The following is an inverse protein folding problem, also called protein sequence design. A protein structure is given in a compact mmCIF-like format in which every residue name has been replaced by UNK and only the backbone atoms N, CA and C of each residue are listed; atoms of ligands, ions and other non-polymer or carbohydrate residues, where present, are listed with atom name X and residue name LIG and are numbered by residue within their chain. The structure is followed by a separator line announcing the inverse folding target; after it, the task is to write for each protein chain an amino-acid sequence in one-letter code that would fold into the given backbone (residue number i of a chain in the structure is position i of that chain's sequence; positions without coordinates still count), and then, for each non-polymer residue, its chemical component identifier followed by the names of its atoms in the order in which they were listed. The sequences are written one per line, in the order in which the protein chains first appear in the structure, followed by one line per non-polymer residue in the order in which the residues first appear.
data_IF_539962151571
#
_entry.id   IF_539962151571
#
_cell.length_a   1.000
_cell.length_b   1.000
_cell.length_c   1.000
_cell.angle_alpha   90.00
_cell.angle_beta   90.00
_cell.angle_gamma   90.00
#
_symmetry.space_group_name_H-M   'P 1'
#
loop_
_entity.id
_entity.type
_entity.pdbx_description
1 polymer ?
#
# COMPACT_ATOMS: atom_id res chain seq x y z
N UNK A 1 -9.84 -1.29 5.95
CA UNK A 1 -8.59 -1.44 6.42
C UNK A 1 -8.36 -1.56 4.87
N UNK A 2 -6.99 -0.62 4.39
CA UNK A 2 -6.58 -0.44 3.22
C UNK A 2 -5.20 -1.70 2.46
N UNK A 3 -4.51 -1.48 3.70
CA UNK A 3 -3.34 -2.82 3.00
C UNK A 3 -2.77 -2.95 4.53
N UNK A 4 -1.96 -4.17 4.36
CA UNK A 4 -0.82 -4.14 5.37
C UNK A 4 0.19 -3.87 5.36
N UNK A 5 1.19 -3.03 6.06
CA UNK A 5 2.38 -2.22 5.98
C UNK A 5 3.09 -3.34 6.35
N UNK A 6 4.53 -3.48 5.60
CA UNK A 6 5.77 -4.20 5.60
C UNK A 6 6.74 -3.54 5.23
N UNK A 7 7.80 -3.21 5.81
CA UNK A 7 9.27 -2.71 5.74
C UNK A 7 10.48 -3.41 5.46
N UNK A 8 11.04 -3.21 4.29
CA UNK A 8 12.69 -3.58 4.09
C UNK A 8 13.04 -2.44 4.15
N UNK A 9 14.78 -2.82 4.22
CA UNK A 9 16.04 -1.98 4.29
C UNK A 9 16.65 -1.15 5.17
N UNK A 10 16.91 -0.18 5.64
CA UNK A 10 17.41 0.22 6.62
C UNK A 10 16.41 0.83 7.92
N UNK A 11 14.96 0.89 7.62
CA UNK A 11 14.07 1.26 8.36
C UNK A 11 13.65 0.22 9.07
N UNK A 12 13.24 -1.12 9.01
CA UNK A 12 12.96 -1.87 10.08
C UNK A 12 14.54 -2.33 10.63
N UNK A 13 15.56 -2.76 10.21
CA UNK A 13 16.52 -2.73 10.70
C UNK A 13 17.49 -1.92 12.08
N UNK A 14 16.75 -0.52 11.77
CA UNK A 14 16.81 0.10 12.73
C UNK A 14 16.51 0.44 14.01
N UNK A 15 15.08 0.17 13.62
CA UNK A 15 13.73 0.57 14.59
C UNK A 15 13.60 -0.89 15.31
N UNK A 16 13.93 -2.24 15.18
CA UNK A 16 13.71 -3.45 15.33
C UNK A 16 15.56 -4.36 15.34
N UNK A 17 16.28 -3.83 15.66
CA UNK A 17 17.79 -4.19 16.45
C UNK A 17 17.73 -5.33 17.13
N UNK A 18 17.04 -4.34 17.89
CA UNK A 18 17.11 -5.43 19.80
C UNK A 18 16.06 -6.94 19.32
N UNK A 19 14.96 -7.06 18.37
CA UNK A 19 13.84 -7.85 17.97
C UNK A 19 14.47 -8.52 17.24
N UNK A 20 15.90 -8.40 16.85
CA UNK A 20 16.71 -9.74 16.01
C UNK A 20 16.33 -9.55 14.85
N UNK A 21 16.24 -7.74 14.07
CA UNK A 21 16.14 -7.62 12.67
C UNK A 21 17.70 -6.64 12.35
N UNK A 22 18.67 -7.51 12.16
CA UNK A 22 19.54 -6.79 12.01
C UNK A 22 20.37 -6.82 10.21
N UNK A 23 19.57 -7.37 9.21
CA UNK A 23 19.92 -7.51 8.40
C UNK A 23 18.61 -7.48 6.71
N UNK A 24 19.21 -7.19 5.81
CA UNK A 24 18.23 -7.69 4.95
C UNK A 24 17.52 -8.82 5.31
N UNK A 25 18.52 -10.12 4.96
CA UNK A 25 18.00 -11.61 5.72
C UNK A 25 17.07 -11.67 6.83
N UNK A 26 17.26 -11.09 7.79
CA UNK A 26 16.50 -11.32 8.95
C UNK A 26 15.31 -10.54 9.37
N UNK A 27 15.49 -9.53 8.47
CA UNK A 27 13.86 -8.97 7.68
C UNK A 27 12.78 -9.53 6.53
N UNK A 28 13.64 -10.62 5.84
CA UNK A 28 13.07 -11.33 4.94
C UNK A 28 12.40 -12.59 5.79
N UNK A 29 13.33 -13.09 7.00
CA UNK A 29 13.03 -14.58 7.41
C UNK A 29 11.78 -14.19 8.74
N UNK A 30 11.39 -12.54 8.95
CA UNK A 30 10.81 -12.35 10.12
C UNK A 30 9.54 -12.30 8.99
N UNK A 31 9.19 -11.38 7.72
CA UNK A 31 7.95 -11.47 6.73
C UNK A 31 7.35 -13.00 6.86
N UNK A 32 8.68 -14.04 6.12
CA UNK A 32 8.12 -15.03 6.10
C UNK A 32 7.42 -16.15 7.04
N UNK A 33 8.32 -16.03 8.19
CA UNK A 33 7.97 -16.47 9.79
C UNK A 33 6.64 -15.98 9.81
N UNK A 34 6.02 -14.82 10.33
CA UNK A 34 4.66 -14.41 10.26
C UNK A 34 3.71 -14.86 9.02
N UNK A 35 4.02 -14.74 7.96
CA UNK A 35 2.69 -15.30 6.96
C UNK A 35 2.76 -16.88 6.91
N UNK A 36 3.89 -17.65 6.65
CA UNK A 36 4.12 -18.97 7.28
C UNK A 36 2.86 -19.27 8.66
N UNK A 37 3.25 -18.68 9.97
CA UNK A 37 2.22 -18.74 10.99
C UNK A 37 1.02 -18.57 10.68
N UNK A 38 0.75 -17.01 10.21
CA UNK A 38 -0.73 -16.72 9.69
C UNK A 38 -1.41 -17.81 8.69
N UNK A 39 -0.96 -18.44 7.68
CA UNK A 39 -1.37 -19.94 6.74
C UNK A 39 -1.11 -21.14 7.71
N UNK A 40 -0.77 -21.30 8.45
CA UNK A 40 -0.74 -22.58 9.82
C UNK A 40 -2.05 -22.36 10.47
N UNK A 41 -2.39 -20.99 11.32
CA UNK A 41 -3.28 -20.13 11.90
C UNK A 41 -4.50 -20.69 10.96
N UNK A 42 -4.66 -19.83 9.64
CA UNK A 42 -6.04 -19.79 8.81
C UNK A 42 -6.27 -21.81 8.33
N UNK A 43 -5.21 -22.16 8.26
CA UNK A 43 -5.49 -24.13 7.73
C UNK A 43 -5.97 -24.62 9.38
N UNK A 44 -5.98 -24.02 10.20
CA UNK A 44 -6.21 -24.52 11.55
C UNK A 44 -7.89 -24.13 11.74
N UNK A 45 -8.25 -22.88 11.32
CA UNK A 45 -9.53 -22.31 11.65
C UNK A 45 -10.31 -23.01 10.40
N UNK A 46 -10.20 -23.24 9.27
CA UNK A 46 -10.56 -23.90 8.43
C UNK A 46 -10.96 -25.45 8.77
N UNK A 47 -9.74 -26.39 9.43
CA UNK A 47 -10.43 -27.61 9.68
C UNK A 47 -11.29 -27.76 10.86
N UNK A 48 -11.48 -26.47 11.64
CA UNK A 48 -11.97 -26.68 13.04
C UNK A 48 -13.55 -26.61 12.05
N UNK A 49 -13.85 -25.68 11.14
CA UNK A 49 -14.62 -25.13 10.59
C UNK A 49 -15.32 -23.76 11.38
N UNK A 50 -14.60 -23.34 11.53
CA UNK A 50 -14.66 -21.75 12.29
C UNK A 50 -15.51 -21.00 11.14
N UNK A 51 -16.12 -20.24 11.44
CA UNK A 51 -16.72 -19.09 10.84
C UNK A 51 -15.93 -18.17 10.29
N UNK A 52 -15.62 -17.50 9.35
CA UNK A 52 -14.67 -16.04 8.56
C UNK A 52 -15.56 -14.99 9.79
N UNK A 53 -14.11 -14.52 10.24
CA UNK A 53 -14.61 -12.88 11.38
C UNK A 53 -15.17 -13.12 12.50
N UNK A 54 -14.67 -14.36 13.12
CA UNK A 54 -15.05 -15.05 14.51
C UNK A 54 -13.86 -13.97 15.15
N UNK A 55 -14.22 -13.12 16.12
CA UNK A 55 -13.38 -12.53 16.86
C UNK A 55 -13.31 -13.26 18.48
N UNK A 56 -11.98 -12.56 19.49
CA UNK A 56 -12.20 -13.58 20.87
C UNK A 56 -13.39 -13.87 21.93
N UNK A 57 -13.84 -13.03 21.27
CA UNK A 57 -15.01 -13.40 22.69
C UNK A 57 -15.98 -14.20 22.17
N UNK A 58 -16.71 -14.25 20.79
CA UNK A 58 -17.09 -15.01 19.98
C UNK A 58 -16.70 -16.75 20.10
N UNK A 59 -15.66 -16.37 20.07
CA UNK A 59 -14.93 -18.01 20.04
C UNK A 59 -14.83 -18.31 21.54
N UNK A 60 -14.67 -17.72 22.73
CA UNK A 60 -14.75 -18.39 24.16
C UNK A 60 -16.46 -18.81 24.51
N UNK A 61 -17.08 -17.44 24.15
CA UNK A 61 -18.59 -17.65 24.21
C UNK A 61 -19.17 -19.11 23.43
N UNK A 62 -18.72 -19.56 22.33
CA UNK A 62 -18.78 -20.88 21.73
C UNK A 62 -17.76 -22.08 22.17
N UNK A 63 -17.02 -22.01 22.77
CA UNK A 63 -16.38 -22.99 23.79
C UNK A 63 -17.11 -23.05 25.27
N UNK A 64 -17.74 -22.20 25.41
CA UNK A 64 -18.84 -22.28 26.98
C UNK A 64 -19.44 -23.19 26.73
N UNK A 65 -20.77 -22.74 25.50
CA UNK A 65 -21.35 -23.54 24.91
C UNK A 65 -21.09 -25.03 24.59
N UNK A 66 -20.56 -25.15 24.54
CA UNK A 66 -20.23 -26.37 23.77
C UNK A 66 -19.86 -27.17 25.09
N UNK A 67 -19.43 -26.83 26.42
CA UNK A 67 -19.45 -27.56 27.45
C UNK A 67 -20.44 -27.83 28.12
N UNK A 68 -21.55 -27.02 27.81
CA UNK A 68 -23.16 -27.12 28.68
C UNK A 68 -23.80 -28.23 27.77
N UNK A 69 -23.65 -28.58 26.39
CA UNK A 69 -24.30 -29.26 25.52
C UNK A 69 -23.96 -30.62 25.45
N UNK A 70 -23.48 -31.23 26.43
CA UNK A 70 -23.36 -32.74 26.82
C UNK A 70 -24.31 -33.87 25.44
N UNK A 71 -25.17 -33.69 25.33
CA UNK A 71 -26.51 -34.26 24.79
C UNK A 71 -25.87 -34.39 23.03
N UNK A 72 -25.07 -33.45 22.38
CA UNK A 72 -25.78 -32.91 20.58
C UNK A 72 -24.06 -34.07 20.42
N UNK A 73 -24.64 -35.42 18.95
CA UNK A 73 -23.44 -35.78 18.68
C UNK A 73 -22.59 -34.55 17.72
N UNK A 74 -21.16 -35.54 17.44
CA UNK A 74 -19.97 -34.72 16.76
C UNK A 74 -20.68 -34.55 15.46
N UNK A 75 -21.75 -34.67 14.85
CA UNK A 75 -22.24 -34.95 13.48
C UNK A 75 -23.88 -33.22 13.50
N UNK A 76 -23.69 -33.00 14.82
CA UNK A 76 -24.16 -31.79 14.63
C UNK A 76 -23.99 -30.14 15.24
N UNK A 77 -22.24 -30.76 15.19
CA UNK A 77 -21.27 -30.06 15.65
C UNK A 77 -21.00 -29.05 14.10
N UNK A 78 -21.13 -27.69 14.23
CA UNK A 78 -20.59 -26.91 12.88
C UNK A 78 -19.32 -27.06 13.16
N UNK A 79 -18.49 -26.59 14.45
CA UNK A 79 -16.92 -25.97 14.80
C UNK A 79 -16.85 -27.39 15.69
N UNK A 80 -15.46 -27.87 15.19
CA UNK A 80 -14.52 -29.11 15.72
C UNK A 80 -13.72 -28.18 16.66
N UNK A 81 -14.38 -28.00 18.00
CA UNK A 81 -13.01 -27.18 19.11
C UNK A 81 -12.18 -27.85 19.44
N UNK A 82 -11.93 -29.13 18.87
CA UNK A 82 -10.43 -29.40 19.40
C UNK A 82 -9.38 -29.43 18.46
N UNK A 83 -10.00 -29.30 17.09
CA UNK A 83 -9.11 -28.30 16.17
C UNK A 83 -8.90 -27.08 16.47
N UNK A 84 -9.43 -26.56 16.68
CA UNK A 84 -9.65 -24.92 16.92
C UNK A 84 -8.01 -24.43 17.67
N UNK A 85 -7.06 -23.36 16.85
CA UNK A 85 -6.28 -23.20 17.87
C UNK A 85 -6.90 -21.94 18.98
N UNK A 86 -5.65 -21.67 19.85
CA UNK A 86 -5.99 -20.50 20.89
C UNK A 86 -6.06 -19.25 19.79
N UNK A 87 -6.95 -18.10 20.19
CA UNK A 87 -6.64 -16.92 19.44
C UNK A 87 -5.34 -16.28 19.46
N UNK A 88 -5.33 -15.75 18.48
CA UNK A 88 -3.94 -14.80 18.44
C UNK A 88 -4.22 -13.73 17.35
N UNK A 89 -4.52 -12.72 18.46
CA UNK A 89 -4.26 -11.31 17.44
C UNK A 89 -3.68 -10.54 16.76
N UNK A 90 -3.01 -11.49 16.29
CA UNK A 90 -1.40 -11.42 15.29
C UNK A 90 -1.95 -11.90 14.32
N UNK A 91 -2.06 -13.13 14.83
CA UNK A 91 -2.35 -14.09 13.23
C UNK A 91 -3.77 -13.53 12.72
N UNK A 92 -4.60 -13.03 13.56
CA UNK A 92 -5.90 -12.59 12.84
C UNK A 92 -5.81 -11.31 11.51
N UNK A 93 -4.82 -10.42 12.40
CA UNK A 93 -4.40 -9.31 11.25
C UNK A 93 -3.93 -9.52 10.34
N UNK A 94 -3.34 -10.79 9.93
CA UNK A 94 -2.67 -11.12 8.62
C UNK A 94 -3.81 -12.17 7.83
N UNK A 95 -5.02 -12.68 8.76
CA UNK A 95 -5.65 -13.61 7.79
C UNK A 95 -6.22 -12.73 6.58
N UNK A 96 -6.35 -11.25 6.40
CA UNK A 96 -7.28 -10.70 5.05
C UNK A 96 -6.39 -10.72 4.16
N UNK A 97 -4.64 -11.07 4.62
CA UNK A 97 -3.82 -11.23 3.46
C UNK A 97 -3.52 -12.34 2.76
N UNK A 98 -3.51 -13.12 3.48
CA UNK A 98 -3.21 -14.81 3.40
C UNK A 98 -4.55 -14.86 2.54
N UNK A 99 -6.07 -14.64 3.01
CA UNK A 99 -7.02 -15.23 1.98
C UNK A 99 -7.45 -13.64 0.46
N UNK A 100 -6.47 -13.19 0.43
CA UNK A 100 -6.21 -12.02 -0.96
C UNK A 100 -7.45 -11.12 -0.35
N UNK A 101 -7.64 -10.74 0.83
CA UNK A 101 -9.01 -9.58 0.92
C UNK A 101 -8.02 -8.15 0.78
N UNK A 102 -6.76 -7.99 1.29
CA UNK A 102 -5.97 -7.24 1.90
C UNK A 102 -4.74 -7.18 0.56
N UNK A 103 -4.10 -6.12 0.60
CA UNK A 103 -2.44 -6.07 -0.16
C UNK A 103 -1.50 -6.22 0.84
N UNK A 104 0.01 -6.63 0.73
CA UNK A 104 0.67 -5.97 1.34
C UNK A 104 1.29 -4.81 0.60
N UNK A 105 1.82 -4.07 1.67
CA UNK A 105 2.21 -2.52 0.75
C UNK A 105 3.70 -2.45 1.60
N UNK A 106 4.66 -2.66 0.84
CA UNK A 106 6.33 -2.88 1.13
C UNK A 106 6.85 -1.61 1.17
N UNK A 107 6.99 -0.75 2.17
CA UNK A 107 8.42 -0.28 2.16
C UNK A 107 9.16 -0.48 0.87
N UNK A 108 10.17 -0.25 0.19
CA UNK A 108 11.20 -0.81 -0.04
C UNK A 108 12.12 -0.16 -1.64
N UNK A 109 12.95 0.80 -1.14
CA UNK A 109 13.90 1.41 -2.00
C UNK A 109 15.02 0.82 -2.69
N UNK A 110 15.51 -0.02 -2.35
CA UNK A 110 16.76 -1.25 -3.06
C UNK A 110 15.77 -1.83 -3.90
N UNK A 111 16.65 -1.89 -5.52
CA UNK A 111 16.40 -3.49 -5.62
C UNK A 111 16.27 -4.54 -5.21
N UNK A 112 17.30 -4.83 -4.95
CA UNK A 112 17.49 -6.05 -3.91
C UNK A 112 16.31 -6.78 -2.93
N UNK A 113 15.74 -5.28 -2.37
CA UNK A 113 14.75 -5.12 -1.32
C UNK A 113 13.32 -5.36 -2.05
N UNK A 114 13.37 -4.70 -3.47
CA UNK A 114 12.38 -4.75 -4.71
C UNK A 114 11.82 -5.99 -4.79
N UNK A 115 12.77 -7.04 -4.85
CA UNK A 115 13.07 -8.59 -5.25
C UNK A 115 12.75 -9.01 -4.80
N UNK A 116 12.66 -8.97 -2.95
CA UNK A 116 13.12 -9.98 -1.98
C UNK A 116 11.37 -9.84 -1.82
N UNK A 117 10.36 -8.28 -1.52
CA UNK A 117 9.10 -8.48 -1.68
C UNK A 117 8.45 -9.24 -2.29
N UNK A 118 9.00 -8.76 -3.82
CA UNK A 118 8.31 -9.35 -4.63
C UNK A 118 8.13 -10.87 -4.38
N UNK A 119 9.49 -12.14 -4.64
CA UNK A 119 9.58 -13.06 -4.01
C UNK A 119 8.42 -14.08 -2.80
N UNK A 120 8.36 -12.80 -2.19
CA UNK A 120 7.93 -13.59 -0.42
C UNK A 120 6.22 -13.41 -0.94
N UNK A 121 5.66 -12.06 -1.68
CA UNK A 121 4.77 -11.95 -2.09
C UNK A 121 3.74 -12.94 -3.24
N UNK A 122 4.80 -13.78 -4.12
CA UNK A 122 4.67 -14.59 -4.76
C UNK A 122 4.64 -16.18 -3.91
N UNK A 123 5.60 -16.16 -3.10
CA UNK A 123 5.51 -17.51 -2.09
C UNK A 123 4.27 -17.57 -1.93
N UNK A 124 4.01 -16.50 -1.21
CA UNK A 124 2.58 -16.42 -0.64
C UNK A 124 1.23 -16.47 -1.16
N UNK A 125 1.11 -15.81 -2.76
CA UNK A 125 0.31 -16.06 -3.55
C UNK A 125 -0.23 -14.65 -3.02
N UNK A 126 0.07 -13.66 -2.12
CA UNK A 126 -0.20 -12.62 -1.79
C UNK A 126 -0.04 -10.97 -2.51
N UNK A 127 -1.28 -10.50 -2.66
CA UNK A 127 -1.04 -9.31 -3.17
C UNK A 127 -0.23 -7.94 -3.07
N UNK A 128 0.71 -7.71 -3.87
CA UNK A 128 1.64 -6.89 -2.93
C UNK A 128 1.67 -5.22 -3.93
N UNK A 129 1.56 -3.81 -3.11
CA UNK A 129 1.84 -2.74 -3.29
C UNK A 129 3.23 -2.18 -3.27
N UNK A 130 4.22 -1.81 -3.32
CA UNK A 130 5.56 -1.27 -3.45
C UNK A 130 5.70 0.42 -3.62
N UNK A 131 6.06 0.40 -1.88
CA UNK A 131 6.21 2.09 -2.16
C UNK A 131 7.80 2.45 -2.02
N UNK A 132 7.87 3.78 -2.37
CA UNK A 132 8.98 4.43 -2.70
C UNK A 132 9.83 3.99 -3.77
N UNK A 133 10.26 2.65 -4.05
CA UNK A 133 10.88 2.21 -5.35
C UNK A 133 12.04 2.92 -5.99
N UNK A 134 12.31 3.39 -5.11
CA UNK A 134 13.91 4.35 -5.39
C UNK A 134 15.28 3.48 -6.70
N UNK A 135 15.19 2.84 -6.43
CA UNK A 135 16.00 1.84 -7.43
C UNK A 135 15.21 1.39 -8.59
N UNK A 136 13.68 2.00 -8.76
CA UNK A 136 12.87 1.37 -10.00
C UNK A 136 13.31 1.81 -10.76
N UNK A 137 13.97 2.72 -11.91
CA UNK A 137 14.16 3.02 -13.11
C UNK A 137 15.59 1.62 -13.44
N UNK A 138 16.22 1.58 -12.52
CA UNK A 138 17.19 0.10 -12.75
C UNK A 138 16.61 -1.35 -13.15
N UNK A 139 15.43 -1.62 -12.25
CA UNK A 139 14.68 -2.41 -12.89
C UNK A 139 13.19 -2.22 -13.69
N UNK A 140 13.00 -1.28 -13.95
CA UNK A 140 11.66 -1.01 -14.53
C UNK A 140 11.23 -1.97 -15.52
N UNK A 141 11.61 -2.88 -16.19
CA UNK A 141 11.30 -4.00 -17.04
C UNK A 141 10.92 -5.00 -16.55
N UNK A 142 11.47 -5.09 -15.34
CA UNK A 142 11.72 -6.52 -14.85
C UNK A 142 10.19 -6.11 -13.71
N UNK A 143 10.16 -4.52 -13.24
CA UNK A 143 8.72 -4.57 -12.44
C UNK A 143 7.37 -4.40 -13.29
N UNK A 144 7.52 -3.93 -14.63
CA UNK A 144 6.55 -4.38 -15.70
C UNK A 144 6.14 -5.67 -15.82
N UNK A 145 6.75 -6.43 -15.80
CA UNK A 145 6.74 -8.23 -16.25
C UNK A 145 5.94 -8.51 -14.94
N UNK A 146 6.48 -7.88 -13.90
CA UNK A 146 5.86 -8.57 -12.37
C UNK A 146 4.37 -7.90 -12.42
N UNK A 147 4.12 -6.42 -12.95
CA UNK A 147 2.85 -5.92 -12.87
C UNK A 147 2.59 -5.71 -11.75
N UNK A 148 3.40 -5.48 -10.39
CA UNK A 148 2.79 -5.08 -9.06
C UNK A 148 2.98 -3.44 -9.24
N UNK A 149 1.13 -2.69 -8.76
CA UNK A 149 1.83 -1.49 -8.05
C UNK A 149 2.46 -0.91 -7.49
N UNK A 150 3.43 0.15 -8.37
CA UNK A 150 4.55 1.17 -7.83
C UNK A 150 4.24 2.36 -7.43
N UNK A 151 4.59 3.11 -6.02
CA UNK A 151 4.44 4.37 -6.00
C UNK A 151 6.06 5.05 -5.76
N UNK A 152 6.25 5.68 -6.17
CA UNK A 152 7.31 6.91 -6.21
C UNK A 152 7.22 7.86 -5.43
N UNK A 153 8.37 7.93 -4.43
CA UNK A 153 8.71 9.18 -3.20
C UNK A 153 9.56 9.07 -2.05
N UNK A 154 9.92 10.03 -1.54
CA UNK A 154 9.76 11.51 -1.51
C UNK A 154 10.67 11.17 -2.98
N UNK A 155 10.76 12.45 -4.20
CA UNK A 155 12.26 12.67 -4.35
C UNK A 155 12.77 13.63 -4.18
N UNK A 156 12.38 14.86 -3.39
CA UNK A 156 12.95 16.25 -3.70
C UNK A 156 13.71 15.64 -2.04
N UNK A 157 15.00 16.77 -1.81
CA UNK A 157 15.31 16.77 -0.54
C UNK A 157 16.89 16.05 -1.29
N UNK A 158 18.01 15.79 -0.45
CA UNK A 158 19.00 14.94 -0.89
C UNK A 158 18.84 13.39 -0.06
N UNK A 159 19.77 12.59 -0.72
CA UNK A 159 19.82 11.33 0.10
C UNK A 159 20.58 11.32 2.17
N UNK A 160 19.38 11.15 2.20
CA UNK A 160 19.73 11.05 4.03
C UNK A 160 20.45 9.36 4.51
N UNK A 161 20.25 8.58 3.70
CA UNK A 161 20.21 7.15 3.52
C UNK A 161 21.39 6.74 1.94
N UNK A 162 21.76 5.66 2.43
CA UNK A 162 22.31 4.94 1.11
C UNK A 162 21.26 4.55 0.11
N UNK A 163 20.48 3.70 0.92
CA UNK A 163 19.12 3.32 0.01
C UNK A 163 18.48 4.26 -0.80
N UNK A 164 18.69 5.61 -0.59
CA UNK A 164 18.12 6.56 -1.64
C UNK A 164 19.14 7.36 -2.75
N UNK A 165 20.22 6.52 -2.74
CA UNK A 165 21.14 6.76 -3.15
C UNK A 165 20.84 7.35 -4.72
N UNK A 166 19.66 6.67 -5.68
CA UNK A 166 19.25 7.02 -6.95
C UNK A 166 18.43 7.55 -6.78
N UNK A 167 17.59 8.30 -5.74
CA UNK A 167 16.65 9.05 -5.75
C UNK A 167 16.56 10.58 -6.87
N UNK A 168 15.26 10.26 -7.53
CA UNK A 168 15.30 11.57 -8.80
C UNK A 168 13.77 11.07 -9.26
N UNK A 169 14.05 12.69 -9.54
CA UNK A 169 12.30 12.44 -10.36
C UNK A 169 12.52 11.39 -12.03
N UNK A 170 13.32 11.34 -12.38
CA UNK A 170 13.29 10.50 -13.38
C UNK A 170 12.75 8.88 -13.71
N UNK A 171 12.52 8.70 -12.37
CA UNK A 171 12.22 7.31 -11.76
C UNK A 171 10.92 6.95 -12.25
N UNK A 172 9.99 7.77 -11.95
CA UNK A 172 8.46 7.96 -12.32
C UNK A 172 8.32 7.47 -14.06
N UNK A 173 9.46 8.00 -14.70
CA UNK A 173 9.37 7.97 -16.24
C UNK A 173 9.50 7.19 -16.74
N UNK A 174 11.15 6.43 -16.15
CA UNK A 174 11.32 5.21 -16.78
C UNK A 174 10.70 4.03 -16.38
N UNK A 175 9.49 4.15 -15.35
CA UNK A 175 8.89 2.72 -14.63
C UNK A 175 7.61 2.99 -15.70
N UNK A 176 6.76 4.23 -16.02
CA UNK A 176 5.84 4.34 -16.40
C UNK A 176 5.86 3.88 -18.09
N UNK A 177 7.33 4.19 -19.29
CA UNK A 177 7.60 4.17 -19.90
C UNK A 177 8.23 2.32 -20.34
N UNK A 178 8.14 1.75 -19.06
CA UNK A 178 8.33 0.35 -19.05
C UNK A 178 7.04 0.03 -19.23
N UNK A 179 5.66 0.05 -18.45
CA UNK A 179 4.42 -0.29 -18.91
C UNK A 179 3.93 -0.21 -16.90
N UNK A 180 5.11 0.30 -16.81
CA UNK A 180 4.23 0.05 -14.56
C UNK A 180 3.39 0.71 -14.59
N UNK A 181 2.53 0.61 -13.43
CA UNK A 181 1.39 1.19 -12.78
C UNK A 181 1.82 2.11 -11.75
N UNK A 182 2.15 3.52 -12.25
CA UNK A 182 2.97 4.34 -11.47
C UNK A 182 2.08 5.18 -10.50
N UNK A 183 2.33 5.47 -9.10
CA UNK A 183 1.76 7.16 -8.88
C UNK A 183 3.17 7.49 -7.94
N UNK A 184 2.98 8.66 -7.73
CA UNK A 184 3.57 9.86 -6.77
C UNK A 184 3.02 9.90 -5.93
N UNK A 185 4.34 9.82 -4.48
CA UNK A 185 4.14 10.09 -3.37
C UNK A 185 4.81 10.96 -2.82
N UNK A 186 4.57 12.30 -1.42
CA UNK A 186 5.29 12.82 -1.02
C UNK A 186 6.33 12.11 0.50
N UNK A 187 5.27 11.15 0.52
CA UNK A 187 5.33 10.26 1.99
C UNK A 187 5.40 11.54 3.30
N UNK A 188 4.50 12.34 3.15
CA UNK A 188 4.57 13.57 4.06
C UNK A 188 4.04 12.97 5.46
N UNK A 189 4.79 13.58 6.58
CA UNK A 189 5.71 14.99 6.27
C UNK A 189 6.99 15.36 5.81
N UNK A 190 7.46 13.74 5.24
CA UNK A 190 8.49 14.21 4.70
C UNK A 190 9.08 15.07 3.61
N UNK A 191 7.98 14.71 2.66
CA UNK A 191 7.96 16.30 1.95
C UNK A 191 6.06 16.55 2.10
N UNK A 192 5.90 18.04 2.26
CA UNK A 192 4.64 18.25 2.37
C UNK A 192 3.58 18.04 0.99
N UNK A 193 2.17 17.01 1.74
CA UNK A 193 1.48 17.08 1.09
C UNK A 193 1.11 18.17 -0.20
N UNK A 194 0.89 19.29 -0.08
CA UNK A 194 0.80 20.66 -1.07
C UNK A 194 1.63 20.56 -2.35
N UNK A 195 2.74 20.06 -1.70
CA UNK A 195 4.06 19.47 -2.88
C UNK A 195 4.02 18.71 -3.84
N UNK A 196 2.54 17.75 -4.02
CA UNK A 196 2.71 16.36 -4.50
C UNK A 196 1.99 16.87 -6.43
N UNK A 197 1.66 18.12 -7.02
CA UNK A 197 1.57 18.12 -8.29
C UNK A 197 3.01 18.74 -8.43
N UNK A 198 3.74 19.79 -7.91
CA UNK A 198 5.23 20.20 -7.67
C UNK A 198 6.19 18.50 -8.59
N UNK A 199 6.32 17.95 -7.34
CA UNK A 199 6.96 16.34 -7.80
C UNK A 199 6.12 15.88 -8.81
N UNK A 200 4.91 15.69 -9.19
CA UNK A 200 4.58 15.08 -11.01
C UNK A 200 4.70 15.84 -12.04
N UNK A 201 4.84 17.61 -11.74
CA UNK A 201 5.68 18.45 -12.80
C UNK A 201 7.25 18.08 -12.69
N UNK A 202 7.53 17.93 -11.54
CA UNK A 202 9.19 17.75 -11.86
C UNK A 202 9.40 16.22 -12.56
N UNK A 203 8.18 15.40 -12.49
CA UNK A 203 9.00 14.18 -13.08
C UNK A 203 8.30 14.53 -14.69
N UNK A 204 7.63 15.20 -15.15
CA UNK A 204 7.47 15.62 -16.55
C UNK A 204 8.33 16.15 -16.71
N UNK A 205 9.28 17.13 -16.36
CA UNK A 205 10.29 17.51 -17.01
C UNK A 205 11.37 16.51 -16.92
N UNK A 206 11.03 15.60 -15.88
CA UNK A 206 12.25 14.37 -16.26
C UNK A 206 11.73 13.50 -17.40
N UNK A 207 10.57 13.65 -18.15
CA UNK A 207 10.08 12.54 -19.55
C UNK A 207 9.41 12.23 -18.97
N UNK A 208 8.45 12.19 -18.15
CA UNK A 208 7.26 11.78 -17.63
C UNK A 208 5.88 12.61 -18.70
N UNK A 209 4.90 11.65 -19.18
CA UNK A 209 3.77 12.16 -19.98
C UNK A 209 3.36 13.11 -19.10
N UNK A 210 2.39 14.23 -19.66
CA UNK A 210 1.75 15.03 -18.99
C UNK A 210 0.20 14.15 -18.35
N UNK A 211 -0.33 13.73 -19.25
CA UNK A 211 -1.33 12.45 -18.65
C UNK A 211 -0.80 11.50 -17.55
N UNK A 212 0.27 11.05 -17.91
CA UNK A 212 0.35 10.05 -16.67
C UNK A 212 1.16 10.30 -15.68
N UNK A 213 1.65 11.67 -15.41
CA UNK A 213 1.70 12.29 -13.95
C UNK A 213 0.16 13.02 -13.17
N UNK A 214 -0.56 13.07 -14.40
CA UNK A 214 -1.89 13.22 -14.10
C UNK A 214 -2.46 12.11 -13.30
N UNK A 215 -2.15 11.08 -14.15
CA UNK A 215 -2.79 9.51 -13.63
C UNK A 215 -2.00 9.05 -12.22
N UNK A 216 -0.28 9.19 -12.06
CA UNK A 216 0.22 8.99 -11.39
C UNK A 216 -0.32 9.56 -9.77
N UNK A 217 -0.72 10.71 -9.93
CA UNK A 217 -1.26 11.76 -8.51
C UNK A 217 -3.10 11.78 -8.28
N UNK A 218 -3.86 10.37 -9.03
CA UNK A 218 -5.23 10.37 -9.25
C UNK A 218 -5.64 9.09 -8.98
N UNK A 219 -5.98 8.67 -10.17
CA UNK A 219 -6.63 7.04 -10.47
C UNK A 219 -5.23 6.05 -9.83
N UNK A 220 -4.43 6.24 -10.34
CA UNK A 220 -3.41 5.42 -10.44
C UNK A 220 -2.80 5.42 -8.67
N UNK A 221 -3.09 6.22 -7.96
CA UNK A 221 -3.04 6.30 -6.63
C UNK A 221 -3.96 6.16 -5.93
N UNK A 222 -5.27 6.48 -6.33
CA UNK A 222 -6.52 5.71 -6.19
C UNK A 222 -6.49 4.08 -5.94
N UNK A 223 -6.29 3.47 -7.10
CA UNK A 223 -5.73 2.09 -7.45
C UNK A 223 -4.69 1.20 -6.76
N UNK A 224 -3.31 2.50 -6.19
CA UNK A 224 -2.76 1.72 -5.12
C UNK A 224 -3.06 2.03 -3.68
N UNK A 225 -4.20 2.32 -2.96
CA UNK A 225 -5.00 2.07 -1.91
C UNK A 225 -6.39 1.40 -2.74
N UNK A 226 -6.69 1.26 -3.35
CA UNK A 226 -7.94 0.70 -3.34
C UNK A 226 -9.27 1.19 -3.61
N UNK A 227 -8.96 2.40 -3.55
CA UNK A 227 -10.42 3.32 -3.28
C UNK A 227 -11.00 3.98 -5.09
N UNK A 228 -10.28 3.62 -6.12
CA UNK A 228 -10.37 4.01 -7.32
C UNK A 228 -12.16 3.67 -7.70
N UNK A 229 -12.81 2.98 -7.17
CA UNK A 229 -14.37 3.08 -7.13
C UNK A 229 -14.92 4.33 -6.91
N UNK A 230 -14.40 5.04 -5.64
CA UNK A 230 -14.83 6.23 -5.71
C UNK A 230 -14.76 7.30 -5.77
N UNK A 231 -13.07 7.56 -6.33
CA UNK A 231 -11.92 8.11 -6.32
C UNK A 231 -11.35 8.37 -7.68
N UNK A 232 -10.52 9.44 -7.70
CA UNK A 232 -9.40 9.43 -8.35
C UNK A 232 -9.58 9.71 -10.29
N UNK A 233 -10.96 9.64 -10.59
CA UNK A 233 -11.47 10.01 -12.56
C UNK A 233 -12.69 10.41 -12.05
N UNK A 234 -12.97 11.42 -13.24
CA UNK A 234 -14.28 11.91 -13.12
C UNK A 234 -15.26 11.05 -14.14
N UNK A 235 -16.44 10.42 -12.84
CA UNK A 235 -16.93 9.28 -13.75
C UNK A 235 -18.22 9.53 -13.08
N UNK A 236 -19.36 9.14 -13.75
CA UNK A 236 -20.68 9.16 -12.97
C UNK A 236 -21.11 7.86 -11.95
N UNK A 237 -20.84 8.19 -10.23
CA UNK A 237 -21.18 7.64 -9.48
C UNK A 237 -20.05 7.49 -8.69
N UNK A 238 -19.05 8.46 -8.83
CA UNK A 238 -17.53 8.90 -7.86
C UNK A 238 -17.86 9.76 -7.33
N UNK A 239 -17.20 10.09 -6.48
CA UNK A 239 -17.54 11.15 -5.56
C UNK A 239 -16.88 12.66 -6.44
N UNK A 240 -17.82 13.37 -5.50
CA UNK A 240 -17.44 14.89 -6.69
C UNK A 240 -16.49 15.42 -6.03
N UNK A 241 -15.25 14.94 -6.62
CA UNK A 241 -13.69 15.82 -5.57
C UNK A 241 -13.15 16.30 -6.92
N UNK A 242 -13.14 17.54 -6.88
CA UNK A 242 -11.92 18.54 -7.69
C UNK A 242 -11.56 19.27 -7.82
N UNK A 243 -10.34 20.03 -8.20
CA UNK A 243 -9.45 20.71 -8.14
C UNK A 243 -9.36 21.48 -9.37
N UNK A 244 -9.99 22.65 -9.65
CA UNK A 244 -10.10 23.65 -10.86
C UNK A 244 -8.50 24.47 -11.06
N UNK A 245 -7.93 24.29 -11.83
CA UNK A 245 -6.49 25.12 -12.16
C UNK A 245 -7.15 26.28 -13.17
N UNK A 246 -6.25 27.52 -13.38
CA UNK A 246 -6.32 28.20 -14.09
C UNK A 246 -5.76 27.75 -15.80
N UNK A 247 -4.17 27.30 -15.28
CA UNK A 247 -3.23 26.64 -16.58
C UNK A 247 -2.88 25.37 -15.83
N UNK A 248 -1.90 24.96 -16.84
CA UNK A 248 -1.36 23.28 -16.68
C UNK A 248 -1.28 22.96 -15.09
N UNK A 249 -1.74 22.24 -14.55
CA UNK A 249 -1.89 21.89 -12.68
C UNK A 249 -0.13 21.74 -12.23
N UNK A 250 0.82 21.33 -13.38
CA UNK A 250 2.03 21.19 -13.04
C UNK A 250 2.52 22.19 -13.25
N UNK A 251 2.59 23.45 -13.90
CA UNK A 251 3.10 24.83 -14.06
C UNK A 251 3.45 25.32 -12.48
N UNK A 252 4.05 26.09 -12.28
CA UNK A 252 5.13 25.86 -10.90
C UNK A 252 3.67 27.83 -10.72
N UNK A 253 3.42 28.88 -11.21
CA UNK A 253 2.81 29.65 -11.26
C UNK A 253 1.25 29.43 -11.56
N UNK A 254 0.70 28.17 -11.55
CA UNK A 254 -0.48 28.06 -11.37
C UNK A 254 -1.36 28.21 -10.21
N UNK A 255 -2.57 28.59 -10.76
CA UNK A 255 -3.09 29.40 -9.82
C UNK A 255 -4.66 28.15 -9.54
N UNK A 256 -4.68 27.85 -8.21
CA UNK A 256 -5.90 27.00 -7.95
C UNK A 256 -7.25 27.64 -7.77
N UNK A 257 -8.65 27.46 -8.63
CA UNK A 257 -8.96 28.43 -8.72
C UNK A 257 -10.79 28.31 -7.80
N UNK A 258 -10.86 26.71 -8.04
CA UNK A 258 -11.69 26.21 -7.00
C UNK A 258 -11.00 24.53 -6.52
N UNK A 259 -11.48 24.43 -5.24
CA UNK A 259 -11.35 22.93 -4.61
C UNK A 259 -12.82 22.66 -3.95
N UNK A 260 -13.10 21.47 -4.88
CA UNK A 260 -14.65 20.60 -4.55
C UNK A 260 -14.59 19.46 -3.82
N UNK A 261 -14.91 19.22 -3.00
CA UNK A 261 -14.90 17.97 -2.22
C UNK A 261 -16.40 17.69 -1.43
N UNK A 262 -16.76 16.40 -1.79
CA UNK A 262 -18.26 15.70 -2.33
C UNK A 262 -19.09 16.75 -2.91
N UNK A 263 -19.20 17.41 -4.12
CA UNK A 263 -19.77 18.60 -4.65
C UNK A 263 -19.80 19.87 -4.21
N UNK A 264 -18.97 19.82 -3.27
CA UNK A 264 -18.99 21.34 -2.20
C UNK A 264 -17.55 22.11 -2.47
N UNK A 265 -18.01 23.26 -3.01
CA UNK A 265 -16.93 24.10 -2.90
C UNK A 265 -15.95 24.63 -1.35
N UNK A 266 -15.04 24.14 -1.34
CA UNK A 266 -13.76 24.24 -0.10
C UNK A 266 -13.49 25.21 0.05
N UNK A 267 -12.57 25.54 -1.52
CA UNK A 267 -11.76 26.71 -1.23
C UNK A 267 -11.72 27.69 -2.93
N UNK A 268 -12.20 28.80 -2.83
CA UNK A 268 -12.43 29.66 -3.89
C UNK A 268 -10.87 30.22 -3.56
N UNK A 269 -10.26 30.07 -5.02
CA UNK A 269 -9.01 31.52 -5.57
C UNK A 269 -9.36 32.57 -5.42
N UNK A 270 -9.23 33.67 -4.66
CA UNK A 270 -9.40 35.00 -5.01
C UNK A 270 -8.69 35.24 -6.64
N UNK A 271 -8.75 36.40 -6.94
CA UNK A 271 -8.87 37.10 -8.34
C UNK A 271 -7.06 36.97 -8.22
N UNK A 272 -6.33 36.89 -9.31
CA UNK A 272 -4.79 37.01 -9.80
C UNK A 272 -4.67 38.50 -9.25
N UNK A 273 -3.61 38.79 -8.01
CA UNK A 273 -3.14 40.28 -7.90
C UNK A 273 -2.72 40.09 -9.42
N UNK A 274 -3.34 40.88 -10.62
CA UNK A 274 -3.01 41.75 -11.39
C UNK A 274 -2.55 42.75 -11.25
N UNK A 275 -1.36 43.01 -10.24
CA UNK A 275 -1.40 44.49 -10.05
C UNK A 275 0.33 44.83 -9.52
N UNK A 276 0.79 44.45 -9.78
CA UNK A 276 1.87 44.51 -9.73
C UNK A 276 3.28 44.95 -10.90
#
# INVERSE_FOLDING_TARGET
KTAMKIAFGENPKNCYKEKGVYSRMSVAAKLREALTKAKIYDTKLHAAGCPEGWNELEMEQAQEQVMDDSQKTDADRKVDFSKMPAYDAKMEALLPVIRGEMPLKAHAHRADDIYTAIRIAKEFHVDLRIDHTTDGALIADDLAKEGFPVAVGPSFGHATKYELRHKGFHTPAALAKAGCQVSIITDSPVIEERYLALCAGRAVFNGLSEFDALKAITINAAKHIGIEDRVGSIEAGKDADFVLTGENPFAVDTHILYTIIDGNVVYEGGESINGL
#
